data_IF_402382713081
#
_entry.id   IF_402382713081
#
_cell.length_a   1.000
_cell.length_b   1.000
_cell.length_c   1.000
_cell.angle_alpha   90.00
_cell.angle_beta   90.00
_cell.angle_gamma   90.00
#
_symmetry.space_group_name_H-M   'P 1'
#
loop_
_entity.id
_entity.type
_entity.pdbx_description
1 polymer ?
#
# COMPACT_ATOMS: atom_id res chain seq x y z
N UNK A 1 9.07 -16.14 17.17
CA UNK A 1 9.29 -16.23 15.89
C UNK A 1 8.14 -16.36 14.74
N UNK A 2 6.48 -16.60 15.65
CA UNK A 2 5.93 -16.78 14.82
C UNK A 2 5.39 -15.27 14.39
N UNK A 3 5.63 -14.24 15.15
CA UNK A 3 4.98 -12.86 15.42
C UNK A 3 5.73 -12.45 14.43
N UNK A 4 7.45 -12.45 14.51
CA UNK A 4 8.31 -11.79 13.68
C UNK A 4 7.91 -12.26 11.95
N UNK A 5 7.91 -13.51 12.02
CA UNK A 5 7.58 -13.96 10.56
C UNK A 5 6.26 -13.32 10.17
N UNK A 6 5.07 -13.13 10.95
CA UNK A 6 4.58 -12.30 10.25
C UNK A 6 4.26 -10.88 10.28
N UNK A 7 5.29 -9.79 11.17
CA UNK A 7 5.45 -8.86 10.49
C UNK A 7 6.48 -8.75 9.11
N UNK A 8 7.63 -9.77 8.85
CA UNK A 8 7.99 -9.74 7.66
C UNK A 8 7.58 -10.26 6.41
N UNK A 9 6.31 -10.63 6.60
CA UNK A 9 5.17 -11.02 5.77
C UNK A 9 4.66 -9.54 5.37
N UNK A 10 4.55 -8.88 6.40
CA UNK A 10 3.56 -7.83 6.62
C UNK A 10 4.30 -6.63 5.61
N UNK A 11 5.70 -6.43 5.69
CA UNK A 11 6.74 -5.71 5.10
C UNK A 11 6.45 -6.25 3.98
N UNK A 12 7.22 -7.69 3.60
CA UNK A 12 6.59 -8.01 1.91
C UNK A 12 5.44 -7.29 1.49
N UNK A 13 4.37 -7.65 2.10
CA UNK A 13 3.14 -7.44 1.34
C UNK A 13 3.07 -5.93 1.24
N UNK A 14 3.44 -5.34 2.02
CA UNK A 14 3.29 -3.75 1.79
C UNK A 14 4.40 -3.33 0.71
N UNK A 15 5.67 -3.76 0.72
CA UNK A 15 6.39 -3.05 -0.60
C UNK A 15 6.06 -3.50 -1.68
N UNK A 16 5.60 -5.24 -1.95
CA UNK A 16 5.42 -5.88 -3.17
C UNK A 16 3.81 -4.88 -3.53
N UNK A 17 3.16 -4.55 -3.10
CA UNK A 17 1.73 -3.86 -2.84
C UNK A 17 1.88 -2.49 -3.46
N UNK A 18 2.83 -2.10 -2.98
CA UNK A 18 3.29 -0.32 -3.00
C UNK A 18 3.96 -0.37 -4.46
N UNK A 19 5.05 -1.29 -4.89
CA UNK A 19 5.75 -1.50 -5.93
C UNK A 19 4.66 -1.79 -7.41
N UNK A 20 3.62 -2.56 -6.79
CA UNK A 20 2.37 -2.81 -7.93
C UNK A 20 1.85 -1.82 -8.50
N UNK A 21 0.96 -1.19 -7.56
CA UNK A 21 0.47 -0.03 -7.63
C UNK A 21 1.35 1.05 -8.19
N UNK A 22 2.31 1.40 -7.93
CA UNK A 22 3.28 2.43 -8.91
C UNK A 22 3.41 1.82 -10.70
N UNK A 23 3.89 0.74 -10.84
CA UNK A 23 3.65 0.12 -11.68
C UNK A 23 2.67 0.06 -12.26
N UNK A 24 1.41 -0.33 -12.18
CA UNK A 24 0.14 -0.74 -13.03
C UNK A 24 -0.42 0.64 -12.78
N UNK A 25 -0.43 1.65 -12.19
CA UNK A 25 -1.39 3.24 -12.44
C UNK A 25 -0.51 3.79 -13.36
N UNK A 26 -0.79 3.94 -14.43
CA UNK A 26 -0.06 5.12 -15.62
C UNK A 26 -0.26 6.70 -14.73
N UNK A 27 1.44 7.23 -14.92
CA UNK A 27 1.35 8.54 -14.41
C UNK A 27 0.03 9.66 -14.82
N UNK A 28 -0.48 9.45 -15.85
CA UNK A 28 -1.53 10.39 -15.88
C UNK A 28 -2.65 9.82 -14.78
N UNK A 29 -3.34 9.13 -14.48
CA UNK A 29 -4.41 8.62 -13.46
C UNK A 29 -3.66 9.14 -11.82
N UNK A 30 -1.98 9.12 -12.06
CA UNK A 30 -1.30 9.27 -10.66
C UNK A 30 -1.96 11.26 -10.86
N UNK A 31 -1.84 11.77 -11.68
CA UNK A 31 -1.73 13.15 -11.73
C UNK A 31 -3.05 13.54 -11.49
N UNK A 32 -4.16 12.99 -12.22
CA UNK A 32 -5.81 13.13 -12.22
C UNK A 32 -6.10 13.11 -10.84
N UNK A 33 -6.08 12.00 -10.10
CA UNK A 33 -6.29 11.75 -8.85
C UNK A 33 -5.46 12.85 -7.81
N UNK A 34 -4.57 13.26 -8.43
CA UNK A 34 -3.90 14.40 -7.31
C UNK A 34 -4.85 15.55 -7.72
N UNK A 35 -4.90 16.03 -8.82
CA UNK A 35 -6.02 17.07 -9.18
C UNK A 35 -7.41 17.39 -8.68
N UNK A 36 -7.97 15.72 -8.78
CA UNK A 36 -9.51 15.87 -7.59
C UNK A 36 -8.96 16.33 -6.80
N UNK A 37 -8.15 16.46 -5.77
CA UNK A 37 -7.84 16.75 -4.46
C UNK A 37 -7.32 18.05 -4.12
N UNK A 38 -7.49 18.92 -5.19
CA UNK A 38 -7.03 20.32 -6.24
C UNK A 38 -5.10 20.28 -5.54
N UNK A 39 -4.43 19.15 -5.82
CA UNK A 39 -3.09 18.84 -5.58
C UNK A 39 -2.42 19.45 -7.05
N UNK A 40 -1.14 20.54 -7.14
CA UNK A 40 -0.87 21.05 -7.97
C UNK A 40 0.53 20.99 -8.15
N UNK A 41 1.20 20.38 -8.57
CA UNK A 41 2.86 20.86 -8.81
C UNK A 41 3.39 19.33 -8.72
N UNK A 42 4.37 19.11 -9.48
CA UNK A 42 5.04 17.91 -9.42
C UNK A 42 5.55 16.84 -8.41
N UNK A 43 6.66 17.83 -7.53
CA UNK A 43 6.45 16.98 -5.95
C UNK A 43 5.50 17.03 -5.23
N UNK A 44 4.49 18.11 -4.78
CA UNK A 44 3.37 17.56 -4.20
C UNK A 44 2.30 16.56 -4.51
N UNK A 45 2.36 16.58 -6.07
CA UNK A 45 1.70 15.06 -6.20
C UNK A 45 2.15 13.85 -6.18
N UNK A 46 3.88 13.67 -6.19
CA UNK A 46 4.61 12.76 -6.11
C UNK A 46 4.82 12.37 -4.66
N UNK A 47 4.13 13.56 -3.90
CA UNK A 47 4.53 12.76 -1.97
C UNK A 47 2.93 12.23 -2.45
N UNK A 48 2.04 13.03 -2.97
CA UNK A 48 0.68 12.74 -2.36
C UNK A 48 0.15 11.19 -2.91
N UNK A 49 0.85 11.13 -4.43
CA UNK A 49 0.36 9.36 -4.94
C UNK A 49 1.58 8.75 -3.71
N UNK A 50 2.74 8.81 -3.49
CA UNK A 50 3.23 8.22 -2.30
C UNK A 50 2.99 7.40 -0.87
N UNK A 51 2.17 8.91 -0.56
CA UNK A 51 1.40 8.59 0.87
C UNK A 51 0.08 7.80 0.54
N UNK A 52 -0.90 8.24 -0.73
CA UNK A 52 -2.03 7.36 -1.12
C UNK A 52 -1.42 5.76 -1.00
N UNK A 53 -0.80 5.56 -1.90
CA UNK A 53 -0.01 4.36 -2.10
C UNK A 53 0.33 3.45 -1.08
N UNK A 54 1.42 4.48 -0.16
CA UNK A 54 1.39 3.56 0.97
C UNK A 54 0.32 2.85 1.68
N UNK A 55 -0.49 4.20 2.09
CA UNK A 55 -1.99 4.39 2.87
C UNK A 55 -2.56 2.88 2.43
N UNK A 56 -2.50 2.53 1.01
CA UNK A 56 -3.75 1.39 0.18
C UNK A 56 -2.56 0.20 0.68
N UNK A 57 -1.56 0.10 0.46
CA UNK A 57 -0.65 -0.88 0.78
C UNK A 57 -0.61 -1.34 2.24
N UNK A 58 -0.23 -0.95 2.67
CA UNK A 58 -0.51 -0.85 4.49
C UNK A 58 -1.87 -1.25 4.96
N UNK A 59 -2.85 -1.12 4.60
CA UNK A 59 -4.27 -1.25 4.87
C UNK A 59 -4.46 -2.74 4.02
N UNK A 60 -4.10 -3.13 2.85
CA UNK A 60 -4.70 -4.21 2.76
C UNK A 60 -3.46 -5.31 3.28
N UNK A 61 -2.43 -4.99 3.37
CA UNK A 61 -1.34 -6.02 3.75
C UNK A 61 -2.00 -6.46 5.60
N UNK A 62 -2.14 -5.25 6.07
CA UNK A 62 -2.97 -5.23 7.39
C UNK A 62 -4.28 -6.21 7.35
N UNK A 63 -4.58 -6.16 6.50
CA UNK A 63 -5.87 -6.86 6.27
C UNK A 63 -5.71 -8.57 6.03
N UNK A 64 -5.10 -8.59 5.16
CA UNK A 64 -4.49 -9.92 4.50
C UNK A 64 -3.29 -10.70 5.87
N UNK A 65 -2.75 -9.93 7.03
CA UNK A 65 -2.25 -10.48 7.74
C UNK A 65 -3.06 -10.57 8.86
N UNK A 66 -4.00 -9.97 8.77
CA UNK A 66 -5.06 -10.42 10.32
C UNK A 66 -6.15 -11.19 9.69
N UNK A 67 -6.12 -11.59 8.42
CA UNK A 67 -6.89 -12.88 8.35
C UNK A 67 -6.12 -14.31 8.26
N UNK A 68 -5.13 -14.09 7.67
CA UNK A 68 -3.95 -15.29 7.93
C UNK A 68 -3.70 -15.26 9.61
N UNK A 69 -3.52 -14.76 10.33
CA UNK A 69 -4.08 -14.54 11.67
C UNK A 69 -4.59 -15.76 12.61
N UNK A 70 -6.19 -15.37 11.81
CA UNK A 70 -7.00 -15.64 12.41
C UNK A 70 -7.50 -17.33 11.78
N UNK A 71 -7.35 -17.37 10.42
CA UNK A 71 -7.26 -18.79 10.28
C UNK A 71 -5.96 -19.73 10.73
N UNK A 72 -4.82 -19.04 11.04
CA UNK A 72 -4.26 -19.61 12.31
C UNK A 72 -4.29 -20.01 13.29
N UNK A 73 -4.86 -19.40 14.21
CA UNK A 73 -5.30 -19.39 15.24
C UNK A 73 -6.63 -20.66 15.16
N UNK A 74 -7.67 -20.73 14.21
CA UNK A 74 -8.63 -21.14 14.30
C UNK A 74 -7.96 -23.12 14.06
N UNK A 75 -6.85 -22.92 13.65
CA UNK A 75 -6.52 -24.37 13.42
C UNK A 75 -5.51 -24.88 14.89
#
# INVERSE_FOLDING_TARGET
>A
MKVILLALLWCTAVFLSLLTLYKVIPPEAQYSIAEHFKIYGDELIMDFVLYLFLGVSAFSASVLTLALYVLIRKK
#
